data_IF_432948162909
#
_entry.id   IF_432948162909
#
_cell.length_a   1.000
_cell.length_b   1.000
_cell.length_c   1.000
_cell.angle_alpha   90.00
_cell.angle_beta   90.00
_cell.angle_gamma   90.00
#
_symmetry.space_group_name_H-M   'P 1'
#
loop_
_entity.id
_entity.type
_entity.pdbx_description
1 polymer ?
#
# COMPACT_ATOMS: atom_id res chain seq x y z
N UNK A 1 -22.17 -8.90 -28.94
CA UNK A 1 -22.32 -8.06 -28.20
C UNK A 1 -22.18 -8.64 -26.86
N UNK A 2 -21.29 -8.87 -26.22
CA UNK A 2 -21.91 -9.58 -24.35
C UNK A 2 -22.86 -8.39 -24.07
N UNK A 3 -23.19 -9.24 -22.54
CA UNK A 3 -23.94 -8.16 -22.17
C UNK A 3 -23.17 -7.60 -21.12
N UNK A 4 -24.05 -6.00 -21.31
CA UNK A 4 -23.78 -5.63 -20.22
C UNK A 4 -23.16 -5.79 -18.70
N UNK A 5 -22.33 -5.57 -18.07
CA UNK A 5 -21.99 -6.44 -16.63
C UNK A 5 -23.24 -6.19 -15.77
N UNK A 6 -23.80 -6.62 -14.79
CA UNK A 6 -24.84 -6.27 -13.79
C UNK A 6 -25.10 -4.49 -12.84
N UNK A 7 -23.52 -3.85 -13.58
CA UNK A 7 -23.13 -2.98 -12.56
C UNK A 7 -21.95 -2.27 -13.05
N UNK A 8 -22.04 -1.58 -14.59
CA UNK A 8 -21.39 -1.10 -14.78
C UNK A 8 -20.67 -0.02 -13.92
N UNK A 9 -19.58 0.24 -14.31
CA UNK A 9 -18.41 2.01 -13.42
C UNK A 9 -19.41 2.89 -13.80
N UNK A 10 -19.70 3.96 -12.84
CA UNK A 10 -19.96 4.96 -12.84
C UNK A 10 -19.20 5.84 -13.59
N UNK A 11 -19.98 7.13 -14.48
CA UNK A 11 -19.03 8.27 -14.87
C UNK A 11 -18.04 9.25 -13.60
N UNK A 12 -16.92 9.26 -13.75
CA UNK A 12 -16.27 10.37 -12.56
C UNK A 12 -16.59 11.62 -12.46
N UNK A 13 -16.61 11.75 -10.87
CA UNK A 13 -17.73 13.16 -11.03
C UNK A 13 -17.77 13.54 -9.41
N UNK A 14 -18.22 14.86 -9.30
CA UNK A 14 -18.06 15.78 -7.75
C UNK A 14 -17.17 16.68 -7.91
N UNK A 15 -16.14 16.43 -7.45
CA UNK A 15 -15.12 17.65 -7.08
C UNK A 15 -14.27 17.51 -8.35
N UNK A 16 -13.84 16.81 -8.98
CA UNK A 16 -13.84 16.62 -10.08
C UNK A 16 -14.37 15.47 -11.57
N UNK A 17 -13.85 15.71 -12.78
CA UNK A 17 -14.04 14.97 -13.98
C UNK A 17 -13.39 13.66 -14.06
N UNK A 18 -12.17 13.87 -13.52
CA UNK A 18 -10.99 13.38 -14.06
C UNK A 18 -10.64 12.30 -12.81
N UNK A 19 -9.29 11.16 -13.06
CA UNK A 19 -8.71 10.64 -11.98
C UNK A 19 -7.81 10.33 -12.73
N UNK A 20 -6.46 10.12 -12.51
CA UNK A 20 -5.07 10.20 -13.10
C UNK A 20 -4.50 8.71 -12.49
N UNK A 21 -4.25 8.15 -10.69
CA UNK A 21 -4.08 7.27 -10.48
C UNK A 21 -5.08 7.08 -9.45
N UNK A 22 -4.71 5.76 -8.81
CA UNK A 22 -5.77 5.20 -7.39
C UNK A 22 -4.64 4.17 -6.80
N UNK A 23 -5.17 4.21 -5.14
CA UNK A 23 -4.64 3.40 -4.59
C UNK A 23 -5.55 3.13 -3.40
N UNK A 24 -5.61 1.81 -2.39
CA UNK A 24 -6.40 1.97 -1.20
C UNK A 24 -5.77 1.53 -0.15
N UNK A 25 -6.23 2.30 0.93
CA UNK A 25 -6.02 1.59 2.14
C UNK A 25 -6.19 0.05 2.53
N UNK A 26 -5.64 -0.28 3.39
CA UNK A 26 -6.16 -1.98 3.90
C UNK A 26 -5.68 -2.70 2.75
N UNK A 27 -4.69 -2.47 1.94
CA UNK A 27 -4.02 -3.28 1.10
C UNK A 27 -3.30 -4.38 1.29
N UNK A 28 -3.57 -5.26 2.92
CA UNK A 28 -3.61 -6.82 2.86
C UNK A 28 -4.70 -7.71 2.18
N UNK A 29 -4.50 -9.01 2.11
CA UNK A 29 -5.47 -9.55 1.58
C UNK A 29 -6.54 -9.78 2.36
N UNK A 30 -7.27 -10.18 2.11
CA UNK A 30 -8.74 -10.44 2.74
C UNK A 30 -9.27 -9.35 3.25
N UNK A 31 -8.72 -8.00 3.18
CA UNK A 31 -9.76 -6.71 3.62
C UNK A 31 -11.10 -6.55 3.24
N UNK A 32 -12.01 -6.31 4.57
CA UNK A 32 -13.24 -6.00 3.78
C UNK A 32 -13.95 -4.63 3.87
N UNK A 33 -13.10 -3.66 4.15
CA UNK A 33 -12.79 -1.92 4.35
C UNK A 33 -11.84 -1.37 3.75
N UNK A 34 -12.07 -0.69 3.04
CA UNK A 34 -11.19 0.11 2.33
C UNK A 34 -11.46 1.20 2.23
N UNK A 35 -10.12 2.38 1.66
CA UNK A 35 -11.04 4.00 1.20
C UNK A 35 -9.91 3.70 -0.21
N UNK A 36 -10.70 4.03 -1.17
CA UNK A 36 -10.07 4.71 -1.79
C UNK A 36 -9.69 5.83 -2.02
N UNK A 37 -8.47 6.11 -2.54
CA UNK A 37 -7.75 7.59 -2.75
C UNK A 37 -7.37 7.24 -4.28
N UNK A 38 -7.42 8.98 -4.95
CA UNK A 38 -7.41 9.64 -6.04
C UNK A 38 -6.61 10.45 -6.26
N UNK A 39 -5.29 10.36 -7.30
CA UNK A 39 -4.67 11.57 -7.87
C UNK A 39 -5.25 12.24 -9.04
N UNK A 40 -5.70 13.58 -8.76
CA UNK A 40 -6.04 13.74 -10.20
C UNK A 40 -5.12 15.31 -10.85
N UNK A 41 -4.45 14.63 -11.35
CA UNK A 41 -3.17 15.60 -12.51
C UNK A 41 -3.83 16.88 -12.87
N UNK A 42 -5.54 16.98 -13.61
CA UNK A 42 -6.20 18.15 -13.99
C UNK A 42 -5.94 18.79 -12.99
N UNK A 43 -5.82 18.55 -11.20
CA UNK A 43 -6.50 19.65 -10.30
C UNK A 43 -5.53 19.69 -9.46
N UNK A 44 -4.20 18.60 -9.66
CA UNK A 44 -3.40 18.63 -8.62
C UNK A 44 -3.65 18.26 -7.27
N UNK A 45 -5.01 17.38 -7.24
CA UNK A 45 -5.37 17.20 -5.77
C UNK A 45 -5.49 15.72 -5.53
N UNK A 46 -5.29 15.70 -4.38
CA UNK A 46 -6.02 13.99 -3.29
C UNK A 46 -7.06 13.92 -3.23
N UNK A 47 -7.60 13.38 -3.53
CA UNK A 47 -8.97 12.89 -2.95
C UNK A 47 -9.41 11.47 -2.79
N UNK A 48 -10.93 11.48 -2.06
CA UNK A 48 -11.37 10.10 -1.74
C UNK A 48 -12.88 9.85 -2.96
N UNK A 49 -12.39 8.31 -3.92
CA UNK A 49 -13.31 8.14 -4.21
C UNK A 49 -14.60 7.85 -3.79
N UNK A 50 -15.65 7.90 -3.37
CA UNK A 50 -16.85 7.27 -3.18
C UNK A 50 -16.92 5.75 -3.43
N UNK A 51 -17.28 5.11 -2.37
CA UNK A 51 -17.79 3.67 -3.01
C UNK A 51 -19.05 3.18 -2.27
N UNK A 52 -19.58 3.77 -1.32
CA UNK A 52 -21.33 3.82 -0.86
C UNK A 52 -21.76 3.25 -1.78
N UNK A 53 -22.20 3.40 -3.37
CA UNK A 53 -22.53 2.35 -4.39
C UNK A 53 -21.57 1.38 -5.12
N UNK A 54 -21.80 0.31 -5.33
CA UNK A 54 -20.75 -0.28 -5.94
C UNK A 54 -20.45 0.66 -7.04
N UNK A 55 -18.89 0.82 -7.24
CA UNK A 55 -18.41 1.41 -8.85
C UNK A 55 -18.83 2.95 -8.52
N UNK A 56 -19.27 4.18 -7.70
CA UNK A 56 -20.22 5.07 -8.08
C UNK A 56 -19.13 6.28 -8.88
N UNK A 57 -17.65 6.34 -8.56
CA UNK A 57 -17.22 7.01 -8.82
C UNK A 57 -16.71 8.52 -8.64
N UNK A 58 -17.45 8.96 -7.96
CA UNK A 58 -17.88 10.11 -7.44
C UNK A 58 -16.49 10.68 -6.33
N UNK A 59 -15.85 11.68 -6.46
CA UNK A 59 -14.73 12.31 -5.93
C UNK A 59 -14.83 13.16 -4.95
N UNK A 60 -14.66 12.77 -3.95
CA UNK A 60 -15.12 13.63 -2.69
C UNK A 60 -13.92 14.00 -1.81
N UNK A 61 -14.14 14.93 -0.87
CA UNK A 61 -12.91 15.18 0.05
C UNK A 61 -11.55 15.52 -0.49
N UNK A 62 -11.24 16.30 -1.53
CA UNK A 62 -10.08 16.97 -2.35
C UNK A 62 -9.37 17.71 -1.60
N UNK A 63 -7.85 17.65 -1.45
CA UNK A 63 -7.21 18.35 -0.99
C UNK A 63 -5.99 19.00 -1.91
N UNK A 64 -5.29 20.05 -1.93
CA UNK A 64 -4.44 20.15 -2.65
C UNK A 64 -3.37 19.69 -2.47
N UNK A 65 -2.09 19.22 -3.24
CA UNK A 65 -0.90 18.76 -3.03
C UNK A 65 -0.24 19.94 -3.07
N UNK A 66 0.85 19.59 -1.97
CA UNK A 66 1.77 20.56 -1.64
C UNK A 66 3.26 20.20 -1.43
N UNK A 67 4.32 21.20 -2.42
CA UNK A 67 5.68 20.49 -1.94
C UNK A 67 6.05 21.84 -0.81
N UNK A 68 6.70 21.42 -0.44
CA UNK A 68 7.27 22.61 1.31
C UNK A 68 6.17 23.80 1.19
N UNK A 69 5.21 23.43 1.04
CA UNK A 69 3.84 24.32 0.99
C UNK A 69 3.43 25.09 0.11
N UNK A 70 3.93 24.92 -0.82
CA UNK A 70 3.28 25.67 -2.23
C UNK A 70 2.66 24.29 -3.09
N UNK A 71 1.74 24.77 -4.22
CA UNK A 71 1.22 23.82 -4.94
C UNK A 71 2.11 22.95 -5.66
N UNK A 72 2.36 21.89 -5.89
CA UNK A 72 2.79 21.28 -6.62
C UNK A 72 2.04 20.82 -7.35
N UNK A 73 2.26 21.08 -9.13
CA UNK A 73 1.63 20.46 -10.34
C UNK A 73 2.36 19.57 -10.67
N UNK A 74 1.85 18.39 -11.21
CA UNK A 74 2.17 17.05 -11.79
C UNK A 74 1.70 16.33 -13.00
N UNK A 75 1.97 15.65 -13.66
CA UNK A 75 1.79 14.64 -14.83
C UNK A 75 2.00 13.35 -14.66
N UNK A 76 1.58 12.58 -15.51
CA UNK A 76 2.26 11.20 -15.93
C UNK A 76 1.99 10.11 -14.21
N UNK A 77 1.16 10.56 -13.75
CA UNK A 77 1.41 10.47 -11.94
C UNK A 77 0.94 8.71 -11.98
N UNK A 78 1.57 8.24 -11.22
CA UNK A 78 1.35 6.51 -10.67
C UNK A 78 1.84 6.99 -9.20
N UNK A 79 0.22 6.47 -8.31
CA UNK A 79 0.02 6.07 -6.75
C UNK A 79 0.43 5.14 -6.26
N UNK A 80 0.51 4.37 -5.35
CA UNK A 80 0.37 3.61 -4.17
C UNK A 80 0.10 3.64 -2.47
N UNK A 81 -0.45 3.35 -2.29
CA UNK A 81 -0.26 3.51 -0.33
C UNK A 81 0.84 2.34 0.21
N UNK A 82 1.26 3.29 1.10
CA UNK A 82 2.00 2.60 1.94
C UNK A 82 1.19 0.70 2.78
N UNK A 83 2.06 -0.14 2.68
CA UNK A 83 0.92 -1.12 3.71
C UNK A 83 0.82 -0.85 4.82
N UNK A 84 0.12 -1.49 5.75
CA UNK A 84 -0.19 -0.99 7.26
C UNK A 84 -0.85 0.73 7.52
N UNK A 85 -1.07 1.35 5.91
CA UNK A 85 -2.12 1.99 6.79
C UNK A 85 -3.26 1.96 6.30
N UNK A 86 -4.44 1.93 7.44
CA UNK A 86 -5.30 1.34 7.35
C UNK A 86 -6.28 2.66 7.89
N UNK A 87 -7.76 2.34 7.70
CA UNK A 87 -9.04 2.96 7.89
C UNK A 87 -9.73 2.24 8.65
N UNK A 88 -10.21 2.44 10.02
CA UNK A 88 -11.82 1.82 10.33
C UNK A 88 -12.86 1.72 9.81
N UNK A 89 -13.18 2.87 8.46
CA UNK A 89 -14.45 2.99 8.29
C UNK A 89 -14.04 3.28 6.48
N UNK A 90 -14.94 2.30 5.72
CA UNK A 90 -14.31 2.90 4.70
C UNK A 90 -14.83 4.01 3.81
N UNK A 91 -14.57 5.05 2.80
CA UNK A 91 -14.74 6.27 2.22
C UNK A 91 -14.44 7.34 3.29
N UNK A 92 -13.63 7.21 4.05
CA UNK A 92 -13.11 7.64 4.94
C UNK A 92 -11.50 8.15 4.88
N UNK A 93 -11.59 9.54 5.31
CA UNK A 93 -9.78 9.91 5.19
C UNK A 93 -9.35 9.18 6.53
N UNK A 94 -8.23 8.49 6.31
CA UNK A 94 -7.09 8.58 7.26
C UNK A 94 -6.54 9.41 8.00
N UNK A 95 -6.28 9.04 9.34
CA UNK A 95 -5.67 9.86 10.71
C UNK A 95 -4.37 9.74 10.85
N UNK A 96 -3.71 8.67 9.75
CA UNK A 96 -2.14 8.99 9.41
C UNK A 96 -1.77 7.94 8.78
N UNK A 97 -0.61 8.30 8.27
CA UNK A 97 0.07 7.39 7.12
C UNK A 97 0.12 8.18 5.46
N UNK A 98 1.25 7.45 5.01
CA UNK A 98 1.83 7.99 4.01
C UNK A 98 1.44 7.04 2.47
N UNK A 99 1.08 7.79 1.63
CA UNK A 99 1.52 6.93 0.07
C UNK A 99 2.28 7.54 -0.52
N UNK A 100 3.05 6.58 -1.75
CA UNK A 100 3.97 7.43 -2.55
C UNK A 100 3.52 7.51 -4.15
N UNK A 101 3.81 8.26 -4.87
CA UNK A 101 3.40 8.79 -6.17
C UNK A 101 4.59 9.05 -6.70
N UNK A 102 4.77 8.67 -7.83
CA UNK A 102 6.03 8.74 -8.75
C UNK A 102 5.32 10.12 -10.19
N UNK A 103 5.43 10.65 -10.74
CA UNK A 103 4.82 11.72 -11.43
C UNK A 103 5.90 12.69 -12.21
N UNK A 104 5.92 13.38 -12.96
CA UNK A 104 6.50 14.31 -13.81
C UNK A 104 6.41 15.81 -12.89
N UNK A 105 7.07 16.90 -12.66
CA UNK A 105 6.90 17.94 -12.60
C UNK A 105 7.42 19.24 -13.39
N UNK A 106 7.20 19.53 -14.22
CA UNK A 106 8.11 20.55 -15.62
C UNK A 106 9.08 19.59 -16.00
N UNK A 107 9.38 18.48 -15.96
CA UNK A 107 10.51 17.68 -16.70
C UNK A 107 9.99 16.96 -17.54
N UNK A 108 11.08 15.89 -18.36
CA UNK A 108 11.08 14.53 -19.03
C UNK A 108 10.82 13.78 -17.72
N UNK A 109 11.54 13.81 -17.27
CA UNK A 109 12.15 12.61 -16.06
C UNK A 109 10.81 12.48 -15.26
N UNK A 110 10.44 11.30 -14.25
CA UNK A 110 9.69 11.30 -13.32
C UNK A 110 10.64 11.21 -11.79
N UNK A 111 9.68 12.11 -11.33
CA UNK A 111 10.13 11.92 -9.22
C UNK A 111 9.72 11.13 -8.53
N UNK A 112 10.19 10.47 -7.60
CA UNK A 112 9.66 9.97 -6.54
C UNK A 112 9.36 10.97 -5.44
N UNK A 113 8.11 10.63 -5.08
CA UNK A 113 7.59 11.40 -3.53
C UNK A 113 6.61 10.32 -2.82
N UNK A 114 6.72 10.68 -1.34
CA UNK A 114 6.20 10.57 -0.55
C UNK A 114 4.92 11.64 -0.77
N UNK A 115 3.64 10.66 0.17
CA UNK A 115 2.41 11.94 0.13
C UNK A 115 1.94 11.82 1.95
N UNK A 116 1.84 12.73 2.58
CA UNK A 116 0.86 12.91 3.48
C UNK A 116 -0.56 12.75 3.78
N UNK A 117 -1.12 11.42 4.09
CA UNK A 117 -2.65 11.45 3.82
C UNK A 117 -3.69 11.93 3.97
N UNK A 118 -3.01 12.64 5.30
CA UNK A 118 -4.17 13.10 5.92
C UNK A 118 -3.79 14.78 5.61
N UNK A 119 -2.93 15.60 4.86
CA UNK A 119 -2.86 16.65 4.59
C UNK A 119 -2.44 17.14 2.81
N UNK A 120 -2.00 16.48 2.50
CA UNK A 120 -1.32 15.99 0.86
C UNK A 120 -0.34 16.73 0.76
N UNK A 121 0.80 17.08 2.06
CA UNK A 121 1.85 17.20 1.63
C UNK A 121 2.82 16.32 1.32
N UNK A 122 3.42 16.75 0.36
CA UNK A 122 4.18 15.91 -0.97
C UNK A 122 5.64 15.84 -0.29
N UNK A 123 6.80 15.27 -0.01
CA UNK A 123 7.54 15.19 0.03
C UNK A 123 8.52 14.36 -1.29
N UNK A 124 9.58 15.54 -1.86
CA UNK A 124 10.40 14.58 -2.64
C UNK A 124 11.80 13.60 -2.17
N UNK A 125 11.35 12.50 -3.00
CA UNK A 125 12.44 11.78 -2.16
C UNK A 125 13.64 11.44 -3.38
N UNK A 126 13.36 11.44 -4.64
CA UNK A 126 14.58 11.54 -5.34
C UNK A 126 13.93 11.81 -7.26
N UNK A 127 15.01 11.89 -8.25
CA UNK A 127 14.81 11.83 -9.70
C UNK A 127 15.04 9.98 -10.11
N UNK A 128 14.17 9.28 -10.78
CA UNK A 128 14.40 8.21 -11.55
C UNK A 128 15.19 7.92 -12.51
N UNK A 129 15.84 9.49 -13.19
CA UNK A 129 16.39 9.47 -14.68
C UNK A 129 15.48 8.72 -15.53
N UNK A 130 14.53 8.32 -15.64
CA UNK A 130 13.48 7.83 -16.40
C UNK A 130 12.06 8.09 -16.51
N UNK A 131 11.62 7.86 -18.14
CA UNK A 131 10.36 7.83 -17.68
C UNK A 131 9.47 7.01 -17.53
N UNK A 132 8.53 7.56 -16.23
CA UNK A 132 7.91 6.05 -15.70
C UNK A 132 6.37 6.56 -15.63
N UNK A 133 5.45 5.44 -16.07
CA UNK A 133 4.05 5.54 -16.43
C UNK A 133 3.46 4.76 -15.35
N UNK A 134 3.88 3.90 -14.49
CA UNK A 134 3.49 3.31 -13.30
C UNK A 134 4.24 2.71 -12.26
N UNK A 135 4.07 2.70 -11.08
CA UNK A 135 4.54 1.97 -10.11
C UNK A 135 3.51 1.55 -8.35
N UNK A 136 4.44 0.25 -8.74
CA UNK A 136 3.77 -0.08 -7.01
C UNK A 136 4.90 -0.75 -5.99
N UNK A 137 4.33 0.00 -4.75
CA UNK A 137 5.07 -0.12 -3.52
C UNK A 137 4.28 -1.34 -2.81
N UNK A 138 5.73 -1.98 -2.30
CA UNK A 138 5.70 -3.03 -1.93
C UNK A 138 6.59 -3.15 -0.59
N UNK A 139 6.32 -3.28 0.46
CA UNK A 139 6.57 -3.76 1.56
C UNK A 139 7.19 -5.04 1.73
N UNK A 140 8.04 -5.35 1.53
CA UNK A 140 8.20 -6.99 2.17
C UNK A 140 8.71 -7.15 3.16
N UNK A 141 7.29 -7.08 3.84
CA UNK A 141 7.42 -7.44 5.45
C UNK A 141 6.91 -8.74 5.29
N UNK A 142 8.38 -9.41 4.74
CA UNK A 142 8.54 -11.26 4.96
C UNK A 142 7.85 -11.55 6.52
N UNK A 143 7.53 -12.51 6.68
CA UNK A 143 6.59 -13.49 7.78
C UNK A 143 7.72 -13.38 8.63
N UNK A 144 8.05 -12.68 9.84
CA UNK A 144 8.72 -13.50 11.07
C UNK A 144 8.31 -14.59 11.27
N UNK A 145 9.59 -15.03 11.42
CA UNK A 145 9.89 -16.60 11.93
C UNK A 145 10.66 -16.27 13.25
N UNK A 146 9.99 -16.93 14.44
CA UNK A 146 10.41 -17.07 16.13
C UNK A 146 10.43 -19.27 15.75
N UNK A 147 10.84 -19.70 16.98
CA UNK A 147 10.82 -20.88 17.46
C UNK A 147 10.39 -20.69 18.92
N UNK A 148 9.37 -22.01 18.98
CA UNK A 148 8.90 -21.79 20.15
C UNK A 148 9.96 -22.16 21.07
N UNK A 149 9.29 -21.74 22.97
CA UNK A 149 10.15 -22.48 23.76
C UNK A 149 11.05 -23.65 24.22
N UNK A 150 9.94 -24.89 23.42
CA UNK A 150 10.48 -26.08 23.10
C UNK A 150 11.56 -26.34 21.98
N UNK A 151 11.60 -25.37 20.99
CA UNK A 151 12.28 -25.82 20.14
C UNK A 151 11.71 -26.92 18.90
N UNK A 152 10.03 -26.98 18.97
CA UNK A 152 9.64 -27.99 18.37
C UNK A 152 8.65 -27.48 17.32
N UNK A 153 8.52 -26.18 17.13
CA UNK A 153 7.32 -25.19 16.37
C UNK A 153 7.97 -23.80 15.81
N UNK A 154 7.57 -23.65 14.47
CA UNK A 154 8.07 -22.10 14.08
C UNK A 154 6.71 -21.47 14.40
N UNK A 155 6.86 -19.92 14.97
CA UNK A 155 6.06 -19.08 15.16
C UNK A 155 6.14 -17.95 13.95
N UNK A 156 5.08 -18.19 13.15
CA UNK A 156 5.62 -17.04 11.68
C UNK A 156 4.01 -16.22 12.48
N UNK A 157 4.57 -15.05 12.08
CA UNK A 157 3.46 -13.37 12.46
C UNK A 157 3.87 -12.40 11.25
N UNK A 158 3.36 -11.62 11.22
CA UNK A 158 3.03 -10.26 10.82
C UNK A 158 4.02 -9.27 11.64
N UNK A 159 5.27 -8.77 11.67
CA UNK A 159 5.98 -8.13 12.66
C UNK A 159 5.01 -6.34 13.47
N UNK A 160 4.13 -6.41 11.81
CA UNK A 160 3.31 -5.34 12.28
C UNK A 160 1.92 -5.48 13.45
N UNK A 161 1.48 -6.87 13.39
CA UNK A 161 0.65 -7.34 14.31
C UNK A 161 1.25 -8.29 14.95
N UNK A 162 2.46 -8.24 15.76
CA UNK A 162 3.14 -9.80 16.20
C UNK A 162 2.40 -10.88 17.31
N UNK A 163 1.01 -10.21 17.85
CA UNK A 163 -0.59 -11.20 18.50
C UNK A 163 -1.10 -11.97 17.40
N UNK A 164 -0.88 -12.02 16.08
CA UNK A 164 -1.69 -12.61 15.28
C UNK A 164 -0.56 -14.14 14.48
N UNK A 165 -0.50 -14.89 15.08
CA UNK A 165 0.42 -16.31 15.33
C UNK A 165 0.01 -17.60 14.90
N UNK A 166 0.54 -17.77 13.12
CA UNK A 166 0.80 -19.15 12.52
C UNK A 166 1.83 -19.95 13.33
N UNK A 167 1.30 -21.03 14.31
CA UNK A 167 1.96 -22.24 14.42
C UNK A 167 2.63 -23.25 13.27
N UNK A 168 3.62 -23.79 13.02
CA UNK A 168 3.88 -24.77 12.40
C UNK A 168 4.81 -25.73 13.20
N UNK A 169 4.18 -26.66 13.05
CA UNK A 169 5.21 -27.76 14.10
C UNK A 169 6.24 -28.19 13.08
N UNK A 170 7.92 -28.47 13.18
CA UNK A 170 9.03 -28.86 12.63
C UNK A 170 9.10 -30.44 12.97
N UNK A 171 8.75 -30.97 11.36
CA UNK A 171 9.13 -32.35 10.96
C UNK A 171 10.16 -32.85 11.23
N UNK A 172 10.85 -34.30 11.47
CA UNK A 172 12.19 -34.70 10.71
C UNK A 172 13.14 -34.70 12.25
N UNK A 173 12.18 -33.98 13.35
CA UNK A 173 13.17 -34.44 14.54
C UNK A 173 12.97 -35.62 15.42
N UNK A 174 13.83 -36.53 15.70
CA UNK A 174 14.15 -37.67 16.52
C UNK A 174 13.47 -37.41 17.54
N UNK A 175 13.10 -38.28 18.47
CA UNK A 175 12.25 -38.42 19.70
C UNK A 175 13.73 -37.83 20.70
N UNK A 176 13.67 -36.55 21.40
CA UNK A 176 14.23 -36.60 22.24
C UNK A 176 14.98 -35.02 21.49
N UNK A 177 15.38 -34.97 20.60
CA UNK A 177 15.73 -33.52 19.62
C UNK A 177 15.17 -32.45 19.98
N UNK A 178 15.82 -31.08 19.98
CA UNK A 178 15.27 -29.46 19.91
C UNK A 178 16.01 -28.45 19.22
N UNK A 179 15.54 -27.81 18.47
CA UNK A 179 16.20 -26.77 17.63
C UNK A 179 16.75 -25.75 18.41
N UNK A 180 18.18 -25.47 19.03
CA UNK A 180 18.22 -24.25 19.61
C UNK A 180 18.24 -22.86 19.23
N UNK A 181 18.35 -22.52 17.90
CA UNK A 181 18.51 -21.79 17.37
C UNK A 181 17.96 -21.61 15.62
N UNK A 182 17.58 -20.74 15.36
CA UNK A 182 17.51 -20.60 13.61
C UNK A 182 17.54 -19.35 13.10
N UNK A 183 18.31 -19.05 12.04
CA UNK A 183 19.11 -18.07 11.14
C UNK A 183 17.94 -18.19 9.97
N UNK A 184 17.75 -16.83 9.26
CA UNK A 184 17.51 -16.58 7.67
C UNK A 184 18.84 -16.52 6.99
N UNK A 185 19.30 -17.26 5.55
CA UNK A 185 20.26 -17.09 5.05
C UNK A 185 19.65 -15.90 4.12
N UNK A 186 20.79 -14.95 3.83
CA UNK A 186 20.16 -14.01 3.06
C UNK A 186 20.31 -13.67 1.05
N UNK A 187 21.34 -14.94 1.01
CA UNK A 187 21.94 -15.37 -0.40
C UNK A 187 20.58 -16.22 -1.16
N UNK A 188 19.82 -17.14 -0.29
CA UNK A 188 18.94 -18.34 -0.91
C UNK A 188 17.59 -17.88 -0.42
N UNK A 189 17.02 -17.09 0.67
CA UNK A 189 16.06 -17.21 1.61
C UNK A 189 15.42 -18.10 2.15
N UNK A 190 16.26 -18.93 2.68
CA UNK A 190 15.93 -20.23 3.23
C UNK A 190 16.20 -20.08 4.79
N UNK A 191 15.15 -20.80 5.14
CA UNK A 191 15.43 -20.94 7.21
C UNK A 191 16.20 -22.16 7.82
N UNK A 192 17.31 -21.79 8.13
CA UNK A 192 18.28 -22.62 8.80
C UNK A 192 17.69 -23.62 10.25
N UNK A 193 17.79 -24.26 10.56
CA UNK A 193 18.11 -24.41 12.55
C UNK A 193 19.07 -25.24 13.01
N UNK A 194 19.35 -24.77 13.79
CA UNK A 194 20.72 -25.70 14.56
C UNK A 194 19.68 -26.67 15.68
N UNK A 195 20.24 -27.29 16.20
CA UNK A 195 19.78 -28.49 17.46
C UNK A 195 20.94 -29.35 17.93
#
# INVERSE_FOLDING_TARGET
PLPTGTNPDASISGLTTTVSATAYTNNQPNGSISTQYTLDEATDTLLIQNLATANAGTQILGQAVTLAGSPLNFSQASFDIAPGVNTATSNTAVTSGIGYFVARAGGLTSLVYSINLVNAQATLLGDTGLAVRSSAVRTLLGTAAAMNSTGTSLLRFDPATPGNVTTVTITGLTVGEVLVAIDARPQTGQLYGLG
#
